data_IF_088128594528
#
_entry.id   IF_088128594528
#
_cell.length_a   1.000
_cell.length_b   1.000
_cell.length_c   1.000
_cell.angle_alpha   90.00
_cell.angle_beta   90.00
_cell.angle_gamma   90.00
#
_symmetry.space_group_name_H-M   'P 1'
#
loop_
_entity.id
_entity.type
_entity.pdbx_description
1 polymer ?
#
# COMPACT_ATOMS: atom_id res chain seq x y z
N UNK A 1 8.11 -14.06 -1.72
CA UNK A 1 7.73 -12.96 -1.65
C UNK A 1 6.93 -12.27 -1.94
N UNK A 2 6.46 -11.66 -3.14
CA UNK A 2 4.76 -11.84 -3.53
C UNK A 2 3.46 -12.63 -2.81
N UNK A 3 3.77 -13.90 -3.10
CA UNK A 3 2.67 -14.49 -2.47
C UNK A 3 2.75 -15.08 -0.92
N UNK A 4 3.26 -14.29 -0.08
CA UNK A 4 4.27 -14.58 1.07
C UNK A 4 3.23 -13.14 1.97
N UNK A 5 3.34 -11.57 0.64
CA UNK A 5 2.60 -10.86 1.19
C UNK A 5 1.01 -10.72 0.70
N UNK A 6 0.50 -11.40 -0.16
CA UNK A 6 -0.95 -11.61 -0.17
C UNK A 6 -1.31 -12.74 0.48
N UNK A 7 -0.38 -13.47 1.41
CA UNK A 7 -1.14 -14.24 2.68
C UNK A 7 -0.95 -13.94 3.80
N UNK A 8 -0.09 -12.95 3.97
CA UNK A 8 -0.31 -12.22 5.13
C UNK A 8 -1.47 -11.17 4.68
N UNK A 9 -1.70 -10.67 3.60
CA UNK A 9 -2.46 -9.75 3.46
C UNK A 9 -4.22 -10.68 4.05
N UNK A 10 -4.35 -12.07 3.36
CA UNK A 10 -5.01 -12.33 3.57
C UNK A 10 -5.67 -13.03 4.88
N UNK A 11 -4.79 -13.67 5.74
CA UNK A 11 -4.87 -13.67 6.94
C UNK A 11 -4.83 -12.46 8.01
N UNK A 12 -4.73 -11.06 7.57
CA UNK A 12 -5.38 -10.09 8.18
C UNK A 12 -6.26 -9.81 7.87
N UNK A 13 -7.05 -9.83 7.04
CA UNK A 13 -8.49 -9.70 6.43
C UNK A 13 -9.33 -10.60 6.91
N UNK A 14 -9.07 -12.55 6.80
CA UNK A 14 -9.75 -12.90 7.66
C UNK A 14 -9.67 -13.15 9.04
N UNK A 15 -8.50 -12.35 9.79
CA UNK A 15 -8.53 -12.10 11.23
C UNK A 15 -10.06 -11.22 11.83
N UNK A 16 -10.54 -10.12 10.71
CA UNK A 16 -11.12 -9.56 10.81
C UNK A 16 -12.50 -9.95 10.87
N UNK A 17 -13.38 -10.23 12.05
CA UNK A 17 -14.94 -10.69 12.34
C UNK A 17 -16.12 -10.34 11.58
N UNK A 18 -15.92 -9.32 10.23
CA UNK A 18 -16.33 -8.59 9.75
C UNK A 18 -16.72 -9.79 7.98
N UNK A 19 -18.17 -9.60 8.09
CA UNK A 19 -18.40 -10.13 6.82
C UNK A 19 -18.59 -9.71 5.54
N UNK A 20 -18.15 -8.77 5.61
CA UNK A 20 -18.07 -7.49 4.28
C UNK A 20 -16.47 -6.94 4.64
N UNK A 21 -15.99 -6.33 3.62
CA UNK A 21 -14.45 -5.58 3.83
C UNK A 21 -14.81 -4.41 2.62
N UNK A 22 -14.18 -3.53 3.54
CA UNK A 22 -14.22 -2.07 2.36
C UNK A 22 -12.89 -2.97 1.55
N UNK A 23 -12.88 -2.56 -0.46
CA UNK A 23 -11.72 -2.34 -0.40
C UNK A 23 -10.32 -1.52 -0.41
N UNK A 24 -10.82 -0.40 0.34
CA UNK A 24 -10.13 0.52 0.91
C UNK A 24 -9.20 0.03 2.14
N UNK A 25 -9.94 -1.29 2.59
CA UNK A 25 -8.89 -1.58 3.69
C UNK A 25 -7.73 -2.61 3.41
N UNK A 26 -8.07 -3.28 2.09
CA UNK A 26 -7.51 -4.01 1.64
C UNK A 26 -5.91 -3.59 0.63
N UNK A 27 -6.54 -2.82 0.14
CA UNK A 27 -5.49 -1.72 -0.30
C UNK A 27 -4.69 -0.31 0.99
N UNK A 28 -4.76 -0.26 1.79
CA UNK A 28 -4.52 0.18 2.55
C UNK A 28 -3.29 -1.07 3.37
N UNK A 29 -3.71 -1.94 3.53
CA UNK A 29 -2.40 -3.45 3.58
C UNK A 29 -1.80 -3.75 2.70
N UNK A 30 -2.12 -3.50 1.36
CA UNK A 30 -1.24 -3.79 0.35
C UNK A 30 -0.07 -2.39 0.51
N UNK A 31 -0.39 -1.20 0.73
CA UNK A 31 0.22 -0.13 0.73
C UNK A 31 1.47 -0.20 2.09
N UNK A 32 0.94 -0.65 2.96
CA UNK A 32 1.83 -0.95 4.13
C UNK A 32 3.35 -2.11 4.31
N UNK A 33 2.67 -3.24 3.38
CA UNK A 33 3.67 -4.55 3.12
C UNK A 33 4.68 -4.06 2.36
N UNK A 34 3.76 -3.17 1.01
CA UNK A 34 4.76 -2.33 0.02
C UNK A 34 5.88 -1.56 0.36
N UNK A 35 5.78 -1.18 1.16
CA UNK A 35 6.53 0.55 2.04
C UNK A 35 7.84 -0.39 2.51
N UNK A 36 7.26 -1.85 3.28
CA UNK A 36 8.30 -2.46 4.04
C UNK A 36 9.17 -3.10 3.00
N UNK A 37 8.87 -3.53 1.59
CA UNK A 37 9.33 -4.67 0.77
C UNK A 37 10.47 -3.55 0.09
N UNK A 38 10.20 -2.60 -0.38
CA UNK A 38 10.72 -1.75 -1.48
C UNK A 38 10.03 -0.25 -1.90
N UNK A 39 10.97 0.55 -2.14
CA UNK A 39 10.33 2.01 -2.18
C UNK A 39 9.72 2.35 -3.46
N UNK A 40 10.27 1.46 -4.68
CA UNK A 40 10.03 1.79 -5.75
C UNK A 40 8.50 1.02 -5.94
N UNK A 41 8.50 0.17 -5.14
CA UNK A 41 6.99 -0.88 -5.69
C UNK A 41 6.08 -0.23 -4.77
N UNK A 42 6.43 0.51 -3.86
CA UNK A 42 5.78 1.00 -2.82
C UNK A 42 4.83 2.19 -4.09
N UNK A 43 5.56 3.31 -4.29
CA UNK A 43 5.18 4.22 -5.10
C UNK A 43 4.25 4.19 -6.29
N UNK A 44 5.04 3.22 -7.41
CA UNK A 44 4.20 2.30 -8.15
C UNK A 44 2.75 1.71 -8.02
N UNK A 45 2.42 1.12 -6.89
CA UNK A 45 1.29 0.83 -6.22
C UNK A 45 0.74 2.37 -5.97
N UNK A 46 0.98 3.36 -5.17
CA UNK A 46 0.58 4.34 -4.27
C UNK A 46 -0.01 5.33 -5.42
N UNK A 47 0.76 4.86 -6.88
CA UNK A 47 0.34 6.21 -7.81
C UNK A 47 -1.26 5.98 -8.68
N UNK A 48 -1.11 4.71 -8.69
CA UNK A 48 -2.74 4.17 -9.11
C UNK A 48 -3.96 4.10 -7.71
N UNK A 49 -3.35 3.27 -6.92
CA UNK A 49 -4.49 3.72 -5.49
C UNK A 49 -4.56 4.88 -4.97
N UNK A 50 -3.59 6.00 -4.75
CA UNK A 50 -4.25 7.64 -4.59
C UNK A 50 -4.70 8.13 -5.42
N UNK A 51 -4.66 7.75 -6.56
CA UNK A 51 -5.26 8.35 -8.07
C UNK A 51 -4.73 10.31 -8.52
N UNK A 52 -3.35 10.23 -8.41
CA UNK A 52 -2.44 11.35 -8.06
C UNK A 52 -2.97 12.18 -9.38
N UNK A 53 -3.59 13.36 -9.29
CA UNK A 53 -4.01 14.62 -10.08
C UNK A 53 -2.99 14.91 -11.03
N UNK A 54 -1.86 15.02 -10.37
CA UNK A 54 -0.52 15.98 -10.59
C UNK A 54 0.48 15.90 -10.06
N UNK A 55 1.79 15.51 -10.94
CA UNK A 55 3.14 15.08 -10.41
C UNK A 55 3.36 16.12 -9.31
N UNK A 56 3.22 16.82 -8.84
CA UNK A 56 3.36 17.96 -7.22
C UNK A 56 2.76 16.93 -6.55
N UNK A 57 1.72 15.96 -6.21
CA UNK A 57 1.13 15.14 -5.36
C UNK A 57 2.20 13.80 -5.44
N UNK A 58 2.53 13.13 -6.41
CA UNK A 58 3.82 12.44 -6.31
C UNK A 58 5.25 12.76 -5.90
N UNK A 59 5.74 14.08 -6.41
CA UNK A 59 6.70 14.83 -5.66
C UNK A 59 6.85 14.84 -4.13
N UNK A 60 5.44 14.95 -3.76
CA UNK A 60 5.25 15.13 -2.30
C UNK A 60 5.47 14.25 -1.45
N UNK A 61 4.91 12.54 -2.43
CA UNK A 61 4.93 11.57 -1.64
C UNK A 61 6.14 11.00 -1.45
N UNK A 62 7.13 11.42 -2.98
CA UNK A 62 8.57 10.72 -3.16
C UNK A 62 9.14 11.35 -2.04
N UNK A 63 8.82 12.66 -1.52
CA UNK A 63 10.08 13.46 -0.20
C UNK A 63 9.57 13.14 1.07
N UNK A 64 8.86 12.29 1.42
CA UNK A 64 7.76 12.33 2.58
C UNK A 64 9.11 10.92 2.86
N UNK A 65 8.86 9.56 2.00
CA UNK A 65 9.58 8.39 1.87
C UNK A 65 10.97 8.73 1.65
N UNK A 66 11.44 9.90 0.62
CA UNK A 66 12.57 9.92 1.33
C UNK A 66 13.55 10.53 2.53
N UNK A 67 12.84 11.25 2.90
CA UNK A 67 13.11 12.11 4.26
C UNK A 67 12.76 10.66 5.36
N UNK A 68 12.37 9.69 5.53
CA UNK A 68 12.34 8.87 6.60
C UNK A 68 13.31 7.90 6.72
N UNK A 69 14.50 8.04 5.96
CA UNK A 69 15.58 7.13 5.85
C UNK A 69 17.16 8.41 6.58
#
# INVERSE_FOLDING_TARGET
>A
EIEEIVNRIEQKVRSQSDNEINSECIGSLVMDELADLDEITYVRFASVYRSFKDVGELETLLKQITKGT
#
